data_IF_559843858950
#
_entry.id   IF_559843858950
#
_cell.length_a   1.000
_cell.length_b   1.000
_cell.length_c   1.000
_cell.angle_alpha   90.00
_cell.angle_beta   90.00
_cell.angle_gamma   90.00
#
_symmetry.space_group_name_H-M   'P 1'
#
loop_
_entity.id
_entity.type
_entity.pdbx_description
1 polymer ?
#
# COMPACT_ATOMS: atom_id res chain seq x y z
N UNK A 1 -42.98 29.88 2.61
CA UNK A 1 -41.01 30.11 3.05
C UNK A 1 -41.07 30.21 4.29
N UNK A 2 -41.89 30.76 5.36
CA UNK A 2 -41.86 30.66 6.97
C UNK A 2 -41.62 29.41 6.99
N UNK A 3 -42.27 28.52 6.58
CA UNK A 3 -41.72 27.21 7.10
C UNK A 3 -40.19 26.83 7.48
N UNK A 4 -40.03 27.01 5.71
CA UNK A 4 -38.39 26.79 5.52
C UNK A 4 -37.66 27.18 6.36
N UNK A 5 -37.81 28.42 6.29
CA UNK A 5 -37.18 29.36 6.95
C UNK A 5 -36.38 28.80 8.38
N UNK A 6 -37.44 28.35 8.79
CA UNK A 6 -37.71 27.86 10.88
C UNK A 6 -36.73 26.27 10.50
N UNK A 7 -37.00 25.66 9.50
CA UNK A 7 -36.44 24.25 9.50
C UNK A 7 -34.40 24.37 9.39
N UNK A 8 -34.61 25.34 8.64
CA UNK A 8 -33.23 25.57 8.18
C UNK A 8 -32.64 26.42 9.80
N UNK A 9 -33.03 27.21 10.18
CA UNK A 9 -32.40 28.06 11.14
C UNK A 9 -32.35 26.94 12.51
N UNK A 10 -33.61 25.80 12.61
CA UNK A 10 -33.07 25.00 13.77
C UNK A 10 -32.27 23.65 13.58
N UNK A 11 -32.10 23.40 12.07
CA UNK A 11 -31.15 22.41 11.62
C UNK A 11 -29.47 22.66 11.96
N UNK A 12 -29.45 24.39 11.88
CA UNK A 12 -28.35 25.28 11.71
C UNK A 12 -28.10 25.04 13.78
N UNK A 13 -28.92 25.49 14.54
CA UNK A 13 -28.59 25.55 15.53
C UNK A 13 -28.58 23.75 16.43
N UNK A 14 -29.17 23.16 15.66
CA UNK A 14 -28.72 21.48 15.90
C UNK A 14 -27.47 21.19 15.97
N UNK A 15 -26.84 21.25 14.62
CA UNK A 15 -25.69 21.33 13.90
C UNK A 15 -24.42 22.07 14.96
N UNK A 16 -25.07 23.19 14.77
CA UNK A 16 -24.04 23.99 16.00
C UNK A 16 -23.87 23.55 17.49
N UNK A 17 -24.70 23.63 18.60
CA UNK A 17 -24.88 22.58 19.89
C UNK A 17 -24.19 21.84 19.65
N UNK A 18 -24.22 20.21 18.48
CA UNK A 18 -24.09 18.98 18.59
C UNK A 18 -22.29 19.22 18.47
N UNK A 19 -21.89 20.18 17.74
CA UNK A 19 -20.06 21.04 17.31
C UNK A 19 -19.64 21.18 18.65
N UNK A 20 -20.87 22.05 19.78
CA UNK A 20 -19.89 22.50 20.59
C UNK A 20 -19.86 21.38 21.64
N UNK A 21 -20.78 20.53 21.61
CA UNK A 21 -20.87 19.32 22.36
C UNK A 21 -19.75 18.09 22.10
N UNK A 22 -19.59 17.90 20.83
CA UNK A 22 -18.61 17.23 20.34
C UNK A 22 -17.01 17.73 21.06
N UNK A 23 -17.21 19.14 20.83
CA UNK A 23 -15.72 19.85 21.34
C UNK A 23 -15.17 19.59 22.75
N UNK A 24 -16.12 19.77 23.77
CA UNK A 24 -16.10 19.64 24.77
C UNK A 24 -15.52 18.31 25.69
N UNK A 25 -16.86 17.41 25.01
CA UNK A 25 -16.49 15.91 25.24
C UNK A 25 -14.76 15.67 24.37
N UNK A 26 -14.47 15.67 23.38
CA UNK A 26 -13.04 16.24 23.08
C UNK A 26 -12.03 16.29 23.96
N UNK A 27 -12.44 17.87 24.41
CA UNK A 27 -11.21 18.45 25.39
C UNK A 27 -11.35 17.55 26.68
N UNK A 28 -12.21 17.23 27.37
CA UNK A 28 -12.33 16.37 27.90
C UNK A 28 -11.67 15.29 28.34
N UNK A 29 -11.95 14.32 27.30
CA UNK A 29 -11.14 13.49 26.46
C UNK A 29 -9.78 13.69 26.26
N UNK A 30 -9.04 14.63 25.85
CA UNK A 30 -7.78 15.00 25.85
C UNK A 30 -7.19 15.36 27.49
N UNK A 31 -8.02 16.06 28.25
CA UNK A 31 -7.47 16.38 29.36
C UNK A 31 -7.54 15.40 30.61
N UNK A 32 -7.90 14.19 30.06
CA UNK A 32 -8.05 13.28 30.72
C UNK A 32 -6.89 12.09 30.58
N UNK A 33 -6.67 12.10 29.64
CA UNK A 33 -5.20 11.88 29.07
C UNK A 33 -3.79 12.16 29.50
N UNK A 34 -4.17 13.62 29.52
CA UNK A 34 -2.96 14.46 29.92
C UNK A 34 -2.78 14.25 31.29
N UNK A 35 -4.04 14.38 32.19
CA UNK A 35 -3.71 13.71 33.87
C UNK A 35 -3.03 12.62 34.01
N UNK A 36 -2.85 11.31 33.16
CA UNK A 36 -2.37 10.04 33.18
C UNK A 36 -0.88 10.23 32.93
N UNK A 37 -0.64 11.57 31.68
CA UNK A 37 0.93 11.87 31.90
C UNK A 37 1.13 11.11 30.42
N UNK A 38 0.05 11.13 29.52
CA UNK A 38 -0.17 10.87 27.72
C UNK A 38 -0.09 11.68 27.17
N UNK A 39 -0.23 11.97 26.30
CA UNK A 39 0.79 12.40 24.99
C UNK A 39 -0.72 12.25 23.72
N UNK A 40 -1.53 13.67 23.40
CA UNK A 40 -2.49 13.51 22.96
C UNK A 40 -2.08 14.40 21.27
N UNK A 41 -1.56 14.12 19.93
CA UNK A 41 -1.21 14.05 19.16
C UNK A 41 -2.33 14.27 17.63
N UNK A 42 -2.53 15.72 17.50
CA UNK A 42 -3.76 16.04 16.15
C UNK A 42 -3.13 15.84 15.45
N UNK A 43 -3.33 14.85 13.79
CA UNK A 43 -3.07 14.47 13.09
C UNK A 43 -1.09 14.10 13.25
N UNK A 44 -1.18 13.26 13.29
CA UNK A 44 0.75 12.71 13.51
C UNK A 44 1.14 12.60 11.95
N UNK A 45 2.51 13.24 12.42
CA UNK A 45 3.45 13.01 10.55
C UNK A 45 3.54 11.27 10.23
N UNK A 46 3.61 10.91 9.44
CA UNK A 46 3.93 9.32 9.16
C UNK A 46 4.92 9.01 9.73
N UNK A 47 6.12 9.24 10.15
CA UNK A 47 6.83 8.67 11.33
C UNK A 47 6.39 8.05 12.25
N UNK A 48 5.21 8.38 12.91
CA UNK A 48 4.37 7.63 13.98
C UNK A 48 4.32 6.21 13.55
N UNK A 49 4.07 5.86 12.27
CA UNK A 49 3.94 4.61 11.46
C UNK A 49 5.29 4.24 10.60
N UNK A 50 6.12 4.93 10.14
CA UNK A 50 7.10 4.90 9.38
C UNK A 50 7.86 2.90 9.25
N UNK A 51 7.47 2.73 10.51
CA UNK A 51 8.56 1.73 10.79
C UNK A 51 7.62 0.40 11.05
N UNK A 52 5.82 0.50 10.60
CA UNK A 52 5.50 -0.72 10.71
C UNK A 52 4.94 -1.04 9.72
N UNK A 53 5.08 -2.27 8.70
CA UNK A 53 4.72 -2.83 7.67
C UNK A 53 3.94 -4.06 7.36
N UNK A 54 3.57 -4.90 8.90
CA UNK A 54 2.48 -5.93 8.55
C UNK A 54 0.84 -5.09 8.65
N UNK A 55 0.04 -5.47 7.82
CA UNK A 55 -0.80 -5.31 8.03
C UNK A 55 -1.98 -5.16 9.63
N UNK A 56 -2.78 -4.11 9.15
CA UNK A 56 -3.16 -3.25 8.17
C UNK A 56 -1.71 -2.13 7.63
N UNK A 57 -0.85 -2.23 7.96
CA UNK A 57 0.29 -0.93 7.59
C UNK A 57 0.86 -1.84 6.58
N UNK A 58 1.77 -1.50 5.39
CA UNK A 58 2.35 -1.59 4.53
C UNK A 58 1.36 -2.25 3.11
N UNK A 59 0.05 -2.12 3.46
CA UNK A 59 -0.67 -2.29 2.79
C UNK A 59 -1.16 -1.23 1.82
N UNK A 60 -1.47 -1.41 0.04
CA UNK A 60 -2.20 -0.32 -0.42
C UNK A 60 -1.10 1.26 -0.30
N UNK A 61 -1.24 2.07 -1.15
CA UNK A 61 -0.63 2.94 -1.14
C UNK A 61 -1.35 4.41 0.20
N UNK A 62 -2.87 4.28 -0.05
CA UNK A 62 -3.30 5.39 1.10
C UNK A 62 -2.87 4.97 2.41
N UNK A 63 -2.25 5.45 3.22
CA UNK A 63 -1.96 5.76 4.43
C UNK A 63 -2.16 6.88 5.18
N UNK A 64 -3.26 7.30 6.16
CA UNK A 64 -3.54 8.21 6.94
C UNK A 64 -3.68 7.71 8.26
N UNK A 65 -2.80 8.15 9.25
CA UNK A 65 -2.50 8.39 10.56
C UNK A 65 -3.15 9.85 10.70
N UNK A 66 -4.18 9.58 11.90
CA UNK A 66 -4.68 10.89 12.40
C UNK A 66 -4.53 10.98 13.66
N UNK A 67 -5.78 10.40 14.75
CA UNK A 67 -5.89 11.05 15.96
C UNK A 67 -4.25 10.29 16.90
N UNK A 68 -3.66 10.09 17.36
CA UNK A 68 -2.79 9.81 18.36
C UNK A 68 -2.35 9.83 19.87
N UNK A 69 -2.46 8.67 20.53
CA UNK A 69 -2.18 8.38 22.00
C UNK A 69 -0.50 8.09 21.95
N UNK A 70 -0.20 8.65 22.96
CA UNK A 70 1.22 7.62 23.43
C UNK A 70 2.13 8.24 25.16
N UNK A 71 2.62 7.26 25.41
CA UNK A 71 2.84 7.31 26.85
C UNK A 71 3.49 6.05 27.35
N UNK A 72 3.68 5.76 28.57
CA UNK A 72 4.05 4.63 29.23
C UNK A 72 3.04 3.92 30.45
N UNK A 73 2.86 2.75 30.06
CA UNK A 73 2.41 2.15 30.86
C UNK A 73 2.87 1.86 32.37
N UNK A 74 2.02 1.46 33.22
CA UNK A 74 2.50 2.12 34.69
C UNK A 74 3.87 1.03 35.13
N UNK A 75 3.87 -0.12 34.25
CA UNK A 75 4.89 -0.90 33.99
C UNK A 75 6.46 -0.33 33.40
N UNK A 76 6.12 1.08 32.71
CA UNK A 76 6.82 1.88 32.23
C UNK A 76 7.57 1.49 30.99
N UNK A 77 6.48 0.92 29.94
CA UNK A 77 7.04 0.28 28.26
C UNK A 77 6.16 1.39 28.01
N UNK A 78 6.35 2.13 26.63
CA UNK A 78 6.24 2.78 25.59
C UNK A 78 4.71 1.92 24.99
N UNK A 79 4.24 2.65 24.69
CA UNK A 79 2.69 2.55 23.66
C UNK A 79 2.73 3.67 23.08
N UNK A 80 1.90 3.51 21.83
CA UNK A 80 0.82 4.31 20.98
C UNK A 80 -0.32 3.57 20.75
N UNK A 81 -1.33 4.16 20.33
CA UNK A 81 -2.60 4.39 19.93
C UNK A 81 -2.97 5.09 18.99
N UNK A 82 -3.16 4.65 17.88
CA UNK A 82 -3.06 5.64 16.67
C UNK A 82 -4.68 5.36 15.95
N UNK A 83 -5.25 6.20 15.07
CA UNK A 83 -6.06 6.14 14.17
C UNK A 83 -5.72 5.66 13.10
N UNK A 84 -6.37 4.77 12.05
CA UNK A 84 -5.64 4.25 11.11
C UNK A 84 -5.94 3.98 10.06
N UNK A 85 -5.75 4.52 8.78
CA UNK A 85 -6.95 4.58 7.67
C UNK A 85 -5.87 3.81 6.14
N UNK A 86 -6.69 3.20 5.28
CA UNK A 86 -5.96 2.80 4.06
C UNK A 86 -7.41 2.06 3.34
N UNK A 87 -7.28 2.24 1.78
CA UNK A 87 -8.27 1.58 1.16
C UNK A 87 -8.84 0.08 1.56
N UNK A 88 -8.76 -0.44 2.57
CA UNK A 88 -8.99 -1.80 2.92
C UNK A 88 -9.47 -1.61 4.36
N UNK A 89 -8.79 -1.05 5.13
CA UNK A 89 -9.52 -0.94 6.54
C UNK A 89 -9.23 0.73 7.08
N UNK A 90 -10.48 0.66 8.23
CA UNK A 90 -9.91 1.84 9.24
C UNK A 90 -10.42 1.45 10.58
N UNK A 91 -9.77 2.21 11.55
CA UNK A 91 -9.64 1.75 12.91
C UNK A 91 -8.76 2.59 13.95
N UNK A 92 -8.48 2.05 14.43
CA UNK A 92 -7.90 2.31 16.10
C UNK A 92 -6.95 1.28 15.71
N UNK A 93 -5.59 1.58 16.15
CA UNK A 93 -4.51 0.60 16.59
C UNK A 93 -3.80 0.89 17.69
N UNK A 94 -3.69 -0.11 18.31
CA UNK A 94 -3.09 -0.13 19.87
C UNK A 94 -1.09 -0.87 19.70
N UNK A 95 -0.43 -0.14 20.22
CA UNK A 95 1.29 -0.67 19.82
C UNK A 95 1.66 -1.08 21.43
N UNK A 96 2.23 -1.61 21.59
CA UNK A 96 3.46 -1.54 22.87
C UNK A 96 4.63 -2.32 22.81
N UNK A 97 5.71 -1.78 22.81
CA UNK A 97 7.00 -1.94 22.11
C UNK A 97 7.74 -2.95 23.38
N UNK A 98 8.04 -4.07 22.35
CA UNK A 98 9.03 -5.03 22.48
C UNK A 98 10.32 -4.83 22.92
N UNK A 99 11.15 -5.93 23.46
CA UNK A 99 12.55 -4.82 23.94
C UNK A 99 13.47 -5.40 22.16
N UNK A 100 12.80 -6.58 21.62
CA UNK A 100 14.17 -7.09 20.47
C UNK A 100 12.98 -6.80 19.28
N UNK A 101 13.27 -6.89 18.05
CA UNK A 101 12.85 -6.73 16.61
C UNK A 101 12.45 -8.38 16.48
N UNK A 102 11.26 -8.53 16.54
CA UNK A 102 10.91 -9.82 15.93
C UNK A 102 10.84 -10.23 14.66
N UNK A 103 10.73 -11.43 14.56
CA UNK A 103 9.73 -11.80 12.99
C UNK A 103 8.40 -11.78 12.90
N UNK A 104 7.59 -11.33 11.61
CA UNK A 104 6.43 -10.94 11.63
C UNK A 104 5.05 -12.61 12.20
N UNK A 105 4.28 -12.14 13.22
CA UNK A 105 3.47 -13.22 13.15
C UNK A 105 2.03 -12.46 13.46
N UNK A 106 1.05 -13.18 13.55
CA UNK A 106 -0.25 -12.93 13.78
C UNK A 106 -1.07 -14.28 14.46
N UNK A 107 -2.19 -13.31 14.73
CA UNK A 107 -3.29 -14.35 15.74
C UNK A 107 -4.54 -13.75 16.41
N UNK A 108 -5.86 -14.48 15.62
CA UNK A 108 -6.71 -13.77 15.71
C UNK A 108 -7.83 -14.95 16.16
N UNK A 109 -8.50 -14.49 17.43
CA UNK A 109 -9.11 -14.96 18.21
C UNK A 109 -10.76 -14.67 18.63
N UNK A 110 -12.03 -15.66 18.89
CA UNK A 110 -13.44 -14.97 19.03
C UNK A 110 -14.13 -14.52 17.50
N UNK A 111 -15.00 -13.12 17.57
CA UNK A 111 -15.67 -12.67 16.37
C UNK A 111 -14.73 -12.17 15.62
N UNK A 112 -13.11 -12.51 15.64
CA UNK A 112 -11.93 -11.45 14.83
C UNK A 112 -11.66 -12.64 13.48
N UNK A 113 -11.15 -11.80 12.36
CA UNK A 113 -11.04 -12.51 11.54
C UNK A 113 -9.15 -12.08 11.21
N UNK A 114 -8.40 -13.06 10.33
CA UNK A 114 -6.91 -12.58 9.53
C UNK A 114 -6.93 -10.79 9.25
N UNK A 115 -6.32 -10.15 9.57
CA UNK A 115 -6.02 -8.82 8.69
C UNK A 115 -5.88 -9.45 7.15
N UNK A 116 -6.47 -8.22 6.70
CA UNK A 116 -7.12 -8.15 5.17
C UNK A 116 -5.37 -7.77 3.98
N UNK A 117 -5.22 -9.12 3.36
CA UNK A 117 -3.68 -9.03 2.74
C UNK A 117 -2.96 -9.44 3.36
N UNK A 118 -3.28 -10.21 4.46
CA UNK A 118 -1.61 -11.24 5.70
C UNK A 118 -1.46 -12.20 4.34
N UNK A 119 -0.06 -12.30 4.51
CA UNK A 119 0.66 -13.44 3.79
C UNK A 119 1.24 -14.49 4.44
N UNK A 120 1.57 -14.07 5.40
CA UNK A 120 2.57 -14.91 6.52
C UNK A 120 1.46 -16.46 6.61
N UNK A 121 1.58 -17.24 6.91
CA UNK A 121 0.98 -18.63 6.22
C UNK A 121 0.54 -19.14 7.42
N UNK A 122 -0.73 -19.98 7.45
CA UNK A 122 -1.51 -20.33 9.00
C UNK A 122 -0.36 -21.29 9.43
N UNK A 123 -0.56 -21.26 10.88
CA UNK A 123 0.60 -22.71 11.20
C UNK A 123 -1.04 -22.85 12.22
N UNK A 124 -0.34 -23.76 13.14
CA UNK A 124 -1.32 -24.69 14.22
C UNK A 124 -1.66 -23.57 15.25
N UNK A 125 -2.34 -23.19 15.78
CA UNK A 125 -2.92 -22.81 17.03
C UNK A 125 -2.27 -23.45 17.94
N UNK A 126 -1.83 -23.34 19.64
CA UNK A 126 -1.34 -24.47 20.54
C UNK A 126 -2.88 -24.66 21.45
N UNK A 127 -2.94 -26.13 21.63
CA UNK A 127 -4.18 -26.51 22.14
C UNK A 127 -4.60 -25.67 23.48
N UNK A 128 -2.96 -24.95 24.24
CA UNK A 128 -3.02 -23.99 25.56
C UNK A 128 -4.19 -22.97 25.05
N UNK A 129 -4.75 -22.33 24.08
CA UNK A 129 -5.44 -20.74 23.96
C UNK A 129 -6.89 -21.35 23.68
N UNK A 130 -6.72 -23.29 23.55
CA UNK A 130 -8.56 -23.34 23.22
C UNK A 130 -8.86 -23.32 22.25
N UNK A 131 -10.05 -23.55 21.63
CA UNK A 131 -10.53 -23.68 20.34
C UNK A 131 -11.07 -22.47 20.17
N UNK A 132 -11.13 -21.88 18.71
CA UNK A 132 -11.20 -21.35 18.03
C UNK A 132 -10.34 -20.02 17.52
N UNK A 133 -9.72 -20.43 17.80
CA UNK A 133 -7.60 -19.07 18.02
C UNK A 133 -7.57 -20.12 16.15
N UNK A 134 -6.86 -18.92 15.64
CA UNK A 134 -6.00 -18.96 14.25
C UNK A 134 -4.56 -18.04 14.29
N UNK A 135 -3.74 -18.66 13.81
CA UNK A 135 -2.35 -17.98 14.06
C UNK A 135 -1.49 -18.46 12.46
N UNK A 136 -0.69 -17.07 12.22
CA UNK A 136 0.14 -17.34 11.26
C UNK A 136 1.44 -16.51 11.25
N UNK A 137 2.30 -17.03 10.87
CA UNK A 137 3.81 -17.06 10.57
C UNK A 137 4.56 -17.25 9.12
N UNK A 138 5.49 -16.64 9.04
CA UNK A 138 6.37 -17.00 7.75
C UNK A 138 7.10 -17.94 8.22
N UNK A 139 7.56 -17.97 9.35
CA UNK A 139 8.69 -19.67 9.77
C UNK A 139 7.70 -20.20 10.71
N UNK A 140 7.21 -21.01 10.93
CA UNK A 140 6.45 -22.45 11.60
C UNK A 140 7.33 -22.51 13.17
N UNK A 141 8.21 -22.39 13.22
CA UNK A 141 9.31 -22.92 14.30
C UNK A 141 9.27 -21.52 15.20
N UNK A 142 9.34 -20.41 14.22
CA UNK A 142 8.79 -19.14 15.46
C UNK A 142 8.01 -19.03 15.98
N UNK A 143 6.97 -19.55 15.67
CA UNK A 143 5.46 -19.53 15.95
C UNK A 143 4.93 -20.27 17.13
N UNK A 144 6.13 -21.62 16.84
CA UNK A 144 6.05 -22.69 18.00
C UNK A 144 6.81 -22.05 19.02
N UNK A 145 7.97 -21.00 19.14
CA UNK A 145 8.71 -20.86 20.34
C UNK A 145 8.03 -19.57 20.94
N UNK A 146 7.81 -18.72 20.31
CA UNK A 146 6.82 -17.14 20.67
C UNK A 146 5.93 -17.93 21.41
N UNK A 147 4.79 -18.82 20.99
CA UNK A 147 3.52 -19.53 21.17
C UNK A 147 3.75 -20.00 22.94
N UNK A 148 4.49 -20.18 23.74
CA UNK A 148 4.63 -20.88 25.13
C UNK A 148 3.70 -20.90 25.89
N UNK A 149 3.72 -21.76 26.74
CA UNK A 149 2.53 -21.33 27.84
C UNK A 149 2.54 -20.14 28.58
N UNK A 150 3.07 -19.34 28.76
CA UNK A 150 3.13 -18.57 29.43
C UNK A 150 2.91 -17.03 28.88
N UNK A 151 3.27 -17.01 27.15
CA UNK A 151 2.62 -16.36 25.90
C UNK A 151 0.83 -16.55 26.28
N UNK A 152 0.92 -18.06 25.79
CA UNK A 152 -0.53 -18.86 25.98
C UNK A 152 -1.26 -18.19 26.89
N UNK A 153 -0.70 -18.11 28.17
CA UNK A 153 -1.44 -17.62 29.58
C UNK A 153 -1.80 -16.23 29.26
N UNK A 154 -1.18 -15.23 29.10
CA UNK A 154 -1.24 -13.92 29.08
C UNK A 154 -2.35 -13.74 27.37
N UNK A 155 -2.05 -14.33 26.89
CA UNK A 155 -3.03 -13.68 25.64
C UNK A 155 -4.72 -14.66 25.79
N UNK A 156 -5.17 -15.54 26.59
CA UNK A 156 -6.43 -15.57 26.75
C UNK A 156 -7.04 -14.98 28.14
N UNK A 157 -5.98 -14.45 28.44
CA UNK A 157 -6.40 -13.63 29.81
C UNK A 157 -7.09 -12.09 29.41
N UNK A 158 -6.07 -11.58 28.53
CA UNK A 158 -6.08 -10.56 27.91
C UNK A 158 -7.97 -11.06 26.34
N UNK A 159 -7.78 -11.86 26.14
CA UNK A 159 -9.14 -12.17 25.36
C UNK A 159 -10.08 -12.49 26.23
N UNK A 160 -10.06 -12.41 27.38
CA UNK A 160 -11.38 -12.80 28.17
C UNK A 160 -12.10 -11.53 28.86
N UNK A 161 -12.94 -11.27 28.35
CA UNK A 161 -13.83 -10.03 28.50
C UNK A 161 -14.11 -9.62 26.91
N UNK A 162 -13.40 -9.64 25.50
CA UNK A 162 -13.13 -8.82 24.40
C UNK A 162 -13.93 -10.20 23.40
N UNK A 163 -15.18 -9.33 22.83
CA UNK A 163 -15.66 -10.13 21.68
C UNK A 163 -14.79 -10.70 20.63
N UNK A 164 -13.07 -10.12 20.34
CA UNK A 164 -12.39 -10.96 20.22
C UNK A 164 -11.10 -10.56 19.62
N UNK A 165 -9.82 -10.77 20.06
CA UNK A 165 -8.52 -10.12 19.91
C UNK A 165 -8.16 -10.67 18.24
N UNK A 166 -7.38 -9.33 18.06
CA UNK A 166 -6.28 -9.54 16.86
C UNK A 166 -4.96 -9.12 17.07
N UNK A 167 -3.96 -10.02 17.36
CA UNK A 167 -2.57 -9.42 17.64
C UNK A 167 -1.38 -9.66 16.78
N UNK A 168 -0.88 -8.94 16.45
CA UNK A 168 0.34 -9.01 15.44
C UNK A 168 1.74 -8.41 15.65
N UNK A 169 3.14 -9.25 15.55
CA UNK A 169 4.30 -8.88 15.92
C UNK A 169 4.55 -7.33 14.54
N UNK A 170 4.68 -6.77 14.61
CA UNK A 170 5.56 -5.97 13.85
C UNK A 170 6.91 -5.15 13.87
N UNK A 171 7.56 -6.05 13.35
CA UNK A 171 9.31 -5.76 14.33
C UNK A 171 9.25 -5.85 15.84
N UNK A 172 9.48 -4.58 16.69
CA UNK A 172 9.56 -4.08 17.81
C UNK A 172 7.77 -3.64 18.02
N UNK A 173 6.90 -4.12 17.45
CA UNK A 173 5.75 -3.14 18.21
C UNK A 173 5.05 -4.84 18.19
N UNK A 174 4.04 -5.08 19.64
CA UNK A 174 2.93 -5.80 19.74
C UNK A 174 1.71 -5.44 19.32
N UNK A 175 1.07 -5.52 18.30
CA UNK A 175 -0.12 -4.77 17.48
C UNK A 175 -1.26 -5.23 17.64
N UNK A 176 -1.96 -4.30 17.99
CA UNK A 176 -3.72 -5.16 18.26
C UNK A 176 -4.74 -4.06 17.62
N UNK A 177 -5.66 -4.42 16.56
CA UNK A 177 -6.77 -4.11 16.16
C UNK A 177 -8.01 -3.58 17.31
N UNK A 178 -8.29 -2.33 17.01
CA UNK A 178 -9.48 -2.11 17.78
C UNK A 178 -9.61 -1.51 19.54
N UNK A 179 -8.29 -1.22 19.60
CA UNK A 179 -8.34 -0.97 21.64
C UNK A 179 -9.48 -0.08 22.12
N UNK A 180 -9.94 -0.78 22.96
CA UNK A 180 -10.68 0.18 24.06
C UNK A 180 -10.75 1.35 24.33
N UNK A 181 -10.84 2.30 23.31
CA UNK A 181 -10.09 3.87 23.50
C UNK A 181 -11.29 4.42 24.32
N UNK A 182 -12.52 4.62 24.32
CA UNK A 182 -14.02 5.09 24.47
C UNK A 182 -13.35 6.22 25.57
N UNK A 183 -13.24 5.43 26.80
CA UNK A 183 -13.03 5.02 28.54
C UNK A 183 -11.81 4.73 28.25
N UNK A 184 -10.50 6.55 28.78
CA UNK A 184 -9.24 6.23 29.61
C UNK A 184 -8.94 5.12 30.15
N UNK A 185 -9.65 4.95 31.24
CA UNK A 185 -9.51 4.06 32.48
C UNK A 185 -9.79 2.26 31.92
N UNK A 186 -10.35 1.92 30.83
CA UNK A 186 -10.62 0.91 30.50
C UNK A 186 -9.36 0.75 29.15
N UNK A 187 -8.69 1.81 28.93
CA UNK A 187 -7.70 2.20 28.00
C UNK A 187 -6.59 1.37 28.44
N UNK A 188 -6.56 2.33 29.84
CA UNK A 188 -5.51 2.49 30.95
C UNK A 188 -5.27 0.56 30.94
N UNK A 189 -5.84 0.00 31.65
CA UNK A 189 -6.48 -1.41 32.14
C UNK A 189 -6.01 -2.36 30.99
N UNK A 190 -6.38 -2.25 30.11
CA UNK A 190 -6.37 -2.44 28.61
C UNK A 190 -4.25 -2.69 28.32
N UNK A 191 -3.86 -2.05 28.37
CA UNK A 191 -2.66 -1.26 27.84
C UNK A 191 -1.38 -2.18 29.11
N UNK A 192 -2.10 -2.33 30.38
CA UNK A 192 -1.55 -3.22 31.20
C UNK A 192 -1.35 -4.66 30.85
N UNK A 193 -2.51 -5.11 30.19
CA UNK A 193 -2.67 -6.09 29.74
C UNK A 193 -1.91 -6.93 28.75
N UNK A 194 -1.91 -5.53 27.41
CA UNK A 194 -1.06 -6.07 26.35
C UNK A 194 0.36 -5.85 26.77
N UNK A 195 0.96 -4.69 27.65
CA UNK A 195 2.11 -5.04 28.41
C UNK A 195 2.50 -6.36 28.90
N UNK A 196 1.56 -7.40 29.85
CA UNK A 196 1.80 -8.21 30.39
C UNK A 196 1.89 -9.45 28.83
N UNK A 197 1.41 -9.17 28.38
CA UNK A 197 1.67 -10.26 26.97
C UNK A 197 2.82 -9.75 25.95
N UNK A 198 3.37 -8.65 26.29
CA UNK A 198 4.81 -8.20 25.86
C UNK A 198 5.82 -8.87 26.37
N UNK A 199 5.57 -8.55 27.57
CA UNK A 199 6.42 -9.19 28.46
C UNK A 199 6.86 -10.49 28.80
N UNK A 200 5.79 -11.52 28.66
CA UNK A 200 5.86 -12.45 28.32
C UNK A 200 6.84 -13.19 26.85
N UNK A 201 6.53 -12.10 26.27
CA UNK A 201 6.82 -12.88 24.63
C UNK A 201 8.47 -12.23 25.19
N UNK A 202 8.88 -11.07 25.96
CA UNK A 202 10.46 -10.44 25.88
C UNK A 202 11.04 -11.86 27.11
N UNK A 203 10.56 -12.01 28.02
CA UNK A 203 10.88 -13.22 28.70
C UNK A 203 10.88 -14.88 27.69
N UNK A 204 10.94 -14.95 26.69
CA UNK A 204 10.66 -16.29 25.54
C UNK A 204 12.45 -16.31 25.10
N UNK A 205 12.64 -17.58 24.92
CA UNK A 205 13.87 -17.57 24.48
C UNK A 205 14.25 -17.51 23.20
N UNK A 206 13.79 -16.23 22.46
CA UNK A 206 14.10 -15.83 21.18
C UNK A 206 14.67 -15.13 20.70
N UNK A 207 16.34 -15.47 21.08
CA UNK A 207 17.77 -14.68 20.63
C UNK A 207 17.68 -14.82 19.16
N UNK A 208 17.45 -16.21 18.91
CA UNK A 208 17.63 -16.61 17.47
C UNK A 208 16.86 -16.03 16.15
N UNK A 209 15.96 -15.31 16.81
CA UNK A 209 14.67 -14.76 15.62
C UNK A 209 14.72 -13.10 15.87
N UNK A 210 15.92 -12.63 16.42
CA UNK A 210 16.09 -10.71 16.24
C UNK A 210 16.32 -10.67 15.10
N UNK A 211 15.70 -9.90 14.56
CA UNK A 211 15.42 -9.12 13.31
C UNK A 211 16.85 -7.75 13.28
N UNK A 212 17.20 -7.70 11.99
CA UNK A 212 18.27 -6.74 11.66
C UNK A 212 17.54 -5.20 11.90
N UNK A 213 17.89 -4.22 12.07
CA UNK A 213 17.50 -2.95 12.62
C UNK A 213 16.50 -2.79 10.97
N UNK A 214 15.49 -2.59 10.55
CA UNK A 214 14.97 -2.19 8.88
C UNK A 214 14.93 -0.21 8.84
N UNK A 215 15.12 -0.21 7.22
CA UNK A 215 15.96 1.27 7.01
C UNK A 215 14.58 2.12 7.84
N UNK A 216 14.54 3.44 7.76
CA UNK A 216 14.01 4.30 7.98
C UNK A 216 13.08 4.88 6.94
N UNK A 217 12.45 3.90 6.36
CA UNK A 217 11.82 4.21 5.09
C UNK A 217 10.29 3.57 5.18
N UNK A 218 9.30 4.46 4.37
CA UNK A 218 8.00 3.39 4.49
C UNK A 218 8.42 2.20 3.65
N UNK A 219 7.90 1.02 3.73
CA UNK A 219 8.82 0.04 2.85
C UNK A 219 6.56 -0.42 2.89
N UNK A 220 6.41 -1.79 2.13
CA UNK A 220 5.67 -2.05 1.46
C UNK A 220 5.57 -3.68 2.17
N UNK A 221 4.57 -3.86 2.88
CA UNK A 221 4.45 -5.19 3.69
C UNK A 221 4.99 -6.61 2.33
N UNK A 222 5.82 -7.27 2.60
CA UNK A 222 6.77 -8.15 1.63
C UNK A 222 7.35 -7.51 0.56
N UNK A 223 7.68 -6.33 0.60
CA UNK A 223 8.30 -6.14 -0.57
C UNK A 223 9.13 -4.48 0.30
N UNK A 224 10.01 -5.46 0.92
CA UNK A 224 10.84 -4.23 1.45
C UNK A 224 12.36 -3.49 0.67
N UNK A 225 12.19 -3.91 -0.82
CA UNK A 225 12.85 -3.54 -1.29
C UNK A 225 12.07 -2.16 -2.32
N UNK A 226 10.70 -2.23 -1.39
CA UNK A 226 9.72 -0.58 -2.44
C UNK A 226 9.64 0.11 -1.16
N UNK A 227 9.73 1.16 -1.99
CA UNK A 227 9.46 2.30 -0.89
C UNK A 227 8.94 3.57 -1.05
N UNK A 228 7.94 4.54 -0.29
CA UNK A 228 6.93 5.34 -0.67
C UNK A 228 8.03 6.68 -0.50
N UNK A 229 7.96 7.17 -1.40
CA UNK A 229 8.49 9.07 -1.46
C UNK A 229 7.83 10.09 -1.24
N UNK A 230 5.94 9.50 -1.75
CA UNK A 230 5.17 10.62 -1.61
C UNK A 230 4.88 11.28 -3.06
N UNK A 231 5.83 12.64 -2.96
CA UNK A 231 5.80 13.80 -4.65
C UNK A 231 7.04 13.71 -4.82
N UNK A 232 7.20 13.66 -6.18
CA UNK A 232 8.11 14.10 -6.92
C UNK A 232 7.91 14.58 -8.19
N UNK A 233 7.85 15.92 -8.22
CA UNK A 233 7.64 16.40 -9.45
C UNK A 233 8.80 16.58 -10.41
N UNK A 234 9.43 16.60 -10.30
CA UNK A 234 11.04 16.31 -11.42
C UNK A 234 10.72 14.86 -12.34
N UNK A 235 9.64 13.76 -11.94
CA UNK A 235 9.66 12.42 -12.82
C UNK A 235 9.01 12.93 -13.89
N UNK A 236 8.26 14.27 -14.04
CA UNK A 236 7.36 14.85 -15.09
C UNK A 236 7.94 15.34 -16.24
N UNK A 237 9.76 15.79 -16.08
CA UNK A 237 10.47 15.77 -17.13
C UNK A 237 10.75 14.98 -17.97
N UNK A 238 10.80 13.71 -17.71
CA UNK A 238 11.61 13.10 -18.55
C UNK A 238 10.69 11.71 -18.99
N UNK A 239 9.20 11.58 -17.95
CA UNK A 239 8.34 10.78 -18.32
C UNK A 239 7.02 10.86 -19.43
N UNK A 240 6.92 10.24 -20.31
CA UNK A 240 5.90 9.94 -21.50
C UNK A 240 4.54 10.26 -20.76
N UNK A 241 4.40 11.55 -20.26
CA UNK A 241 2.56 11.80 -19.48
C UNK A 241 1.67 12.50 -20.75
N UNK A 242 0.67 12.56 -20.44
CA UNK A 242 0.21 13.41 -20.80
C UNK A 242 0.37 15.06 -20.47
N UNK A 243 0.95 15.99 -21.23
CA UNK A 243 1.00 17.54 -21.05
C UNK A 243 0.90 18.41 -21.22
N UNK A 244 -0.44 18.15 -21.52
CA UNK A 244 -1.51 19.35 -21.77
C UNK A 244 -2.59 19.53 -20.94
N UNK A 245 -2.96 20.70 -20.76
CA UNK A 245 -3.48 21.51 -19.19
C UNK A 245 -2.37 22.07 -18.95
N UNK A 246 -2.72 22.34 -16.95
CA UNK A 246 -2.11 22.79 -16.09
C UNK A 246 -2.13 22.19 -14.60
N UNK A 247 -1.22 22.77 -14.02
CA UNK A 247 -1.08 22.34 -12.22
C UNK A 247 -0.97 20.86 -12.68
N UNK A 248 0.37 20.58 -13.11
CA UNK A 248 0.74 19.27 -13.15
C UNK A 248 1.36 18.53 -11.55
N UNK A 249 1.10 17.86 -11.22
CA UNK A 249 1.65 17.16 -9.54
C UNK A 249 1.82 15.44 -9.81
N UNK A 250 2.68 15.32 -9.24
CA UNK A 250 2.67 13.81 -8.77
C UNK A 250 1.82 13.53 -7.46
N UNK A 251 1.50 12.30 -7.21
CA UNK A 251 1.17 12.04 -5.85
C UNK A 251 1.66 10.26 -5.50
N UNK A 252 1.89 9.81 -4.88
CA UNK A 252 1.68 8.28 -4.21
C UNK A 252 3.48 7.71 -5.37
N UNK A 253 4.64 8.72 -5.12
CA UNK A 253 5.80 8.23 -5.84
C UNK A 253 5.75 6.69 -5.00
N UNK A 254 6.45 5.82 -5.57
CA UNK A 254 6.91 4.59 -4.89
C UNK A 254 8.22 4.50 -6.02
N UNK A 255 9.42 4.07 -5.45
CA UNK A 255 10.54 3.00 -6.25
C UNK A 255 10.52 1.95 -5.80
N UNK A 256 11.17 1.11 -6.35
CA UNK A 256 11.48 0.03 -5.45
C UNK A 256 12.40 -1.31 -6.93
N UNK A 257 12.42 -1.97 -6.20
CA UNK A 257 12.62 -3.02 -7.62
C UNK A 257 11.44 -4.43 -6.76
N UNK A 258 10.98 -4.94 -7.66
CA UNK A 258 10.56 -6.61 -7.80
C UNK A 258 10.82 -8.38 -8.16
N UNK A 259 11.55 -8.31 -6.83
CA UNK A 259 12.51 -9.33 -6.94
C UNK A 259 13.84 -9.34 -8.08
N UNK A 260 13.93 -9.93 -8.75
CA UNK A 260 15.42 -10.02 -9.55
C UNK A 260 14.88 -8.96 -10.71
N UNK A 261 13.58 -8.45 -10.85
CA UNK A 261 13.04 -7.50 -12.12
C UNK A 261 13.57 -6.21 -12.19
N UNK A 262 13.69 -5.58 -13.29
CA UNK A 262 14.04 -4.05 -13.09
C UNK A 262 13.74 -3.50 -11.90
N UNK A 263 14.54 -2.17 -11.78
CA UNK A 263 14.17 -1.05 -10.34
C UNK A 263 13.17 -0.36 -11.22
N UNK A 264 11.64 0.14 -10.62
CA UNK A 264 11.11 0.86 -11.06
C UNK A 264 10.64 2.12 -10.45
N UNK A 265 9.95 3.21 -10.76
CA UNK A 265 8.96 4.44 -11.10
C UNK A 265 7.69 4.01 -10.87
N UNK A 266 6.29 4.36 -9.71
CA UNK A 266 5.09 4.21 -9.76
C UNK A 266 4.43 5.55 -8.92
N UNK A 267 3.57 6.25 -10.11
CA UNK A 267 3.34 7.28 -9.37
C UNK A 267 1.69 7.63 -9.96
N UNK A 268 1.20 8.11 -9.15
CA UNK A 268 -0.17 8.82 -9.96
C UNK A 268 0.32 9.98 -10.51
N UNK A 269 0.04 11.03 -11.69
CA UNK A 269 0.18 11.89 -12.16
C UNK A 269 -1.06 12.32 -12.47
N UNK A 270 -1.76 14.26 -11.84
CA UNK A 270 -2.46 14.72 -12.11
C UNK A 270 -2.41 15.88 -12.90
N UNK A 271 -3.51 16.73 -13.78
CA UNK A 271 -3.61 17.78 -14.10
C UNK A 271 -4.98 18.16 -14.20
N UNK A 272 -4.93 19.86 -14.76
CA UNK A 272 -6.17 20.22 -14.99
C UNK A 272 -6.41 20.76 -16.13
N UNK A 273 -7.56 21.30 -16.29
CA UNK A 273 -7.76 21.75 -18.12
C UNK A 273 -9.04 22.79 -17.87
N UNK A 274 -8.95 23.68 -18.15
CA UNK A 274 -10.28 24.55 -18.74
C UNK A 274 -10.72 24.71 -19.55
N UNK A 275 -12.50 24.96 -19.12
CA UNK A 275 -13.58 25.30 -20.50
C UNK A 275 -14.22 26.13 -20.11
N UNK A 276 -14.33 26.82 -20.94
CA UNK A 276 -15.35 28.28 -20.68
C UNK A 276 -16.84 27.59 -21.44
N UNK A 277 -17.79 27.70 -20.67
CA UNK A 277 -19.15 27.31 -20.57
C UNK A 277 -20.03 28.63 -20.83
N UNK A 278 -20.67 28.83 -22.02
CA UNK A 278 -21.93 29.60 -22.07
C UNK A 278 -22.94 29.13 -21.99
N UNK A 279 -23.83 29.53 -20.79
CA UNK A 279 -25.12 29.52 -20.38
C UNK A 279 -26.39 30.67 -20.25
N UNK A 280 -27.38 30.83 -21.18
CA UNK A 280 -28.51 31.09 -20.99
C UNK A 280 -29.62 31.39 -19.46
N UNK A 281 -29.35 32.23 -18.57
CA UNK A 281 -30.19 32.22 -17.33
C UNK A 281 -31.46 32.36 -17.85
N UNK A 282 -32.24 32.48 -16.81
CA UNK A 282 -33.67 32.80 -17.08
C UNK A 282 -34.20 34.11 -17.36
N UNK A 283 -33.43 35.06 -17.68
CA UNK A 283 -33.83 36.31 -18.09
C UNK A 283 -33.43 36.65 -19.50
N UNK A 284 -32.33 35.32 -20.30
CA UNK A 284 -32.22 35.77 -21.78
C UNK A 284 -30.74 36.21 -21.54
N UNK A 285 -30.31 36.49 -20.36
CA UNK A 285 -28.62 36.78 -20.49
C UNK A 285 -27.71 35.78 -21.08
N UNK A 286 -26.87 35.59 -21.82
CA UNK A 286 -25.27 34.99 -22.28
C UNK A 286 -24.42 34.93 -20.58
N UNK A 287 -24.15 34.41 -19.72
CA UNK A 287 -23.43 34.61 -18.88
C UNK A 287 -22.09 33.32 -18.66
N UNK A 288 -21.01 33.45 -19.12
CA UNK A 288 -19.65 32.38 -19.30
C UNK A 288 -19.34 32.41 -17.96
N UNK A 289 -19.03 30.86 -18.03
CA UNK A 289 -18.61 30.49 -16.72
C UNK A 289 -17.72 28.95 -17.04
N UNK A 290 -16.27 29.45 -16.13
CA UNK A 290 -14.84 28.67 -16.07
C UNK A 290 -15.13 27.56 -15.58
N UNK A 291 -15.08 26.24 -15.71
CA UNK A 291 -15.25 24.81 -15.60
C UNK A 291 -13.74 24.48 -15.28
N UNK A 292 -13.39 23.64 -14.02
CA UNK A 292 -12.20 23.17 -14.48
C UNK A 292 -11.96 21.95 -13.89
N UNK A 293 -11.69 21.09 -15.25
CA UNK A 293 -12.04 19.58 -15.05
C UNK A 293 -10.75 19.16 -14.25
N UNK A 294 -10.72 17.91 -13.54
CA UNK A 294 -9.58 17.48 -12.50
C UNK A 294 -9.54 16.39 -13.76
N UNK A 295 -7.98 15.76 -13.71
CA UNK A 295 -7.12 14.45 -14.82
C UNK A 295 -6.35 13.78 -14.25
N UNK A 296 -6.63 12.69 -13.74
CA UNK A 296 -5.29 11.74 -13.45
C UNK A 296 -5.18 10.50 -14.35
N UNK A 297 -3.81 10.13 -14.18
CA UNK A 297 -3.56 8.80 -15.22
C UNK A 297 -2.51 7.91 -14.07
N UNK A 298 -2.56 6.71 -14.16
CA UNK A 298 -1.31 6.26 -13.02
C UNK A 298 -0.24 6.05 -14.11
N UNK A 299 0.63 5.97 -13.80
CA UNK A 299 1.84 5.73 -14.33
C UNK A 299 3.23 4.91 -13.69
N UNK A 300 3.69 3.71 -14.75
CA UNK A 300 4.71 2.86 -14.41
C UNK A 300 5.94 2.73 -14.85
N UNK A 301 7.27 3.18 -14.57
CA UNK A 301 8.54 2.99 -15.31
C UNK A 301 9.47 2.12 -14.66
N UNK A 302 9.73 0.63 -15.56
CA UNK A 302 10.59 0.11 -15.64
C UNK A 302 11.97 0.57 -15.88
N UNK A 303 13.66 0.57 -15.08
CA UNK A 303 14.90 1.19 -15.66
C UNK A 303 15.23 -0.50 -16.47
N UNK A 304 15.55 0.26 -18.05
CA UNK A 304 16.27 -1.11 -18.70
C UNK A 304 17.50 -1.22 -18.46
N UNK A 305 18.03 -2.32 -18.33
CA UNK A 305 19.92 -2.18 -18.21
C UNK A 305 20.80 -1.43 -19.26
N UNK A 306 19.70 -1.32 -20.48
CA UNK A 306 20.60 -0.72 -21.48
C UNK A 306 19.17 0.39 -22.26
N UNK A 307 20.03 1.58 -23.14
CA UNK A 307 19.28 2.19 -23.92
C UNK A 307 18.85 1.15 -25.25
N UNK A 308 16.91 1.48 -25.55
CA UNK A 308 16.58 0.20 -26.26
C UNK A 308 15.40 0.87 -27.55
N UNK A 309 15.68 0.68 -28.26
CA UNK A 309 14.76 1.79 -29.55
C UNK A 309 13.29 1.81 -29.09
N UNK A 310 12.91 2.91 -29.61
CA UNK A 310 11.55 3.10 -29.36
C UNK A 310 10.70 1.77 -29.74
N UNK A 311 9.54 1.44 -29.30
CA UNK A 311 8.99 0.53 -29.36
C UNK A 311 8.06 0.35 -28.54
N UNK A 312 6.59 0.64 -29.10
CA UNK A 312 5.24 0.44 -28.12
C UNK A 312 4.70 -0.59 -28.63
N UNK A 313 3.83 -0.91 -27.32
CA UNK A 313 3.01 -2.09 -28.14
C UNK A 313 1.79 -1.52 -27.08
N UNK A 314 0.52 -1.66 -27.58
CA UNK A 314 -0.88 -1.42 -27.00
C UNK A 314 -1.80 -2.14 -27.54
N UNK A 315 -2.85 -2.38 -26.97
CA UNK A 315 -4.22 -2.90 -27.89
C UNK A 315 -4.63 -2.17 -29.06
N UNK A 316 -5.00 -2.61 -29.92
CA UNK A 316 -5.55 -2.58 -31.09
C UNK A 316 -6.42 -1.37 -30.88
N UNK A 317 -6.66 -0.11 -31.18
CA UNK A 317 -7.59 1.32 -31.24
C UNK A 317 -7.79 1.50 -33.02
N UNK A 318 -8.28 2.63 -32.96
CA UNK A 318 -8.37 3.26 -34.50
C UNK A 318 -7.04 3.85 -34.40
N UNK A 319 -6.36 3.23 -35.52
CA UNK A 319 -4.98 3.63 -35.90
C UNK A 319 -4.21 2.36 -37.14
N UNK A 320 -3.58 2.88 -37.72
CA UNK A 320 -2.12 1.96 -38.40
C UNK A 320 -1.32 1.69 -37.16
N UNK A 321 -0.24 0.02 -37.65
CA UNK A 321 0.77 -0.42 -36.77
C UNK A 321 1.35 -0.86 -38.15
N UNK A 322 3.08 -1.87 -37.16
CA UNK A 322 3.56 -2.86 -37.69
C UNK A 322 2.70 -4.01 -37.84
N UNK A 323 2.88 -4.59 -39.16
CA UNK A 323 2.00 -5.57 -39.22
C UNK A 323 2.90 -6.93 -39.39
N UNK A 324 2.18 -8.00 -38.49
CA UNK A 324 3.19 -9.05 -38.14
C UNK A 324 2.45 -10.37 -39.14
N UNK A 325 3.42 -11.62 -39.15
CA UNK A 325 2.68 -12.46 -40.00
C UNK A 325 2.04 -13.24 -38.91
N UNK A 326 1.36 -13.16 -37.41
CA UNK A 326 0.02 -13.57 -37.00
C UNK A 326 -1.23 -12.52 -37.37
N UNK A 327 -1.86 -12.56 -38.00
CA UNK A 327 -3.38 -12.09 -38.00
C UNK A 327 -4.41 -11.92 -36.71
N UNK A 328 -3.77 -12.86 -35.93
CA UNK A 328 -5.07 -12.85 -34.49
C UNK A 328 -4.08 -12.11 -33.54
N UNK A 329 -2.71 -11.94 -33.52
CA UNK A 329 -2.12 -10.46 -32.91
C UNK A 329 -2.35 -9.46 -33.76
N UNK A 330 -1.73 -8.94 -34.79
CA UNK A 330 -2.39 -7.93 -35.69
C UNK A 330 -4.18 -7.62 -35.18
N UNK A 331 -4.89 -8.32 -35.00
CA UNK A 331 -6.20 -8.12 -34.74
C UNK A 331 -6.51 -7.39 -32.94
N UNK A 332 -5.71 -7.72 -32.24
CA UNK A 332 -5.79 -7.60 -30.62
C UNK A 332 -4.52 -6.40 -30.54
N UNK A 333 -3.33 -6.40 -31.12
CA UNK A 333 -2.60 -5.32 -30.92
C UNK A 333 -2.03 -4.67 -31.79
N UNK A 334 -1.59 -3.24 -31.48
CA UNK A 334 -0.86 -2.31 -31.77
C UNK A 334 0.59 -2.29 -32.11
N UNK A 335 1.75 -2.20 -32.46
CA UNK A 335 3.08 -2.10 -32.56
C UNK A 335 3.41 -0.57 -33.48
N UNK A 336 3.97 0.06 -32.39
CA UNK A 336 4.88 0.81 -33.46
C UNK A 336 6.27 1.42 -33.02
N UNK A 337 6.96 1.36 -33.82
CA UNK A 337 8.51 1.54 -33.98
C UNK A 337 9.15 2.71 -34.42
N UNK A 338 10.12 2.99 -33.67
CA UNK A 338 10.98 4.01 -34.62
C UNK A 338 12.18 3.48 -35.99
N UNK A 339 12.21 2.44 -35.25
CA UNK A 339 12.71 1.21 -36.20
C UNK A 339 11.99 0.01 -36.45
N UNK A 340 11.96 -0.24 -37.58
CA UNK A 340 10.96 -1.40 -38.09
C UNK A 340 11.83 -2.85 -37.84
N UNK A 341 12.87 -3.07 -37.96
CA UNK A 341 13.83 -4.03 -38.03
C UNK A 341 13.94 -4.38 -36.57
N UNK A 342 14.14 -3.53 -35.62
CA UNK A 342 14.25 -3.99 -34.30
C UNK A 342 13.01 -4.36 -33.79
N UNK A 343 11.79 -3.88 -34.12
CA UNK A 343 10.48 -4.34 -33.99
C UNK A 343 10.49 -6.30 -34.18
N UNK A 344 10.61 -6.25 -35.94
CA UNK A 344 10.56 -7.63 -36.34
C UNK A 344 11.38 -8.61 -35.25
N UNK A 345 12.57 -8.08 -35.21
CA UNK A 345 13.61 -8.93 -34.22
C UNK A 345 13.34 -8.82 -32.68
N UNK A 346 12.75 -8.25 -32.22
CA UNK A 346 11.82 -7.88 -31.10
C UNK A 346 10.57 -8.90 -30.76
N UNK A 347 9.80 -9.08 -31.12
CA UNK A 347 8.35 -9.56 -31.56
C UNK A 347 8.11 -10.19 -32.80
N UNK A 348 8.91 -11.79 -32.43
CA UNK A 348 9.14 -12.63 -33.26
C UNK A 348 7.63 -13.93 -32.86
N UNK A 349 7.95 -14.61 -33.60
CA UNK A 349 6.79 -15.40 -32.79
C UNK A 349 6.48 -15.75 -31.87
N UNK A 350 7.31 -16.63 -30.95
CA UNK A 350 7.13 -16.89 -29.62
C UNK A 350 7.26 -15.72 -28.41
N UNK A 351 7.60 -14.45 -29.08
CA UNK A 351 6.97 -13.19 -28.26
C UNK A 351 5.94 -12.97 -28.44
N UNK A 352 4.97 -12.93 -29.43
CA UNK A 352 3.46 -12.83 -30.03
C UNK A 352 2.91 -13.72 -29.15
N UNK A 353 3.49 -15.59 -29.38
CA UNK A 353 2.85 -15.88 -28.40
C UNK A 353 2.54 -15.69 -26.49
N UNK A 354 3.64 -15.11 -26.71
CA UNK A 354 4.03 -14.55 -24.67
C UNK A 354 2.88 -13.51 -24.76
N UNK A 355 2.86 -12.31 -25.17
CA UNK A 355 2.03 -11.43 -25.69
C UNK A 355 0.18 -12.14 -25.58
N UNK A 356 -0.05 -12.60 -26.55
CA UNK A 356 -1.23 -13.09 -26.49
C UNK A 356 -1.68 -14.09 -25.26
N UNK A 357 -0.93 -14.80 -24.89
CA UNK A 357 -0.71 -15.28 -23.49
C UNK A 357 -1.38 -14.61 -22.26
N UNK A 358 -0.59 -13.77 -22.30
CA UNK A 358 -0.27 -12.17 -21.26
C UNK A 358 -0.68 -11.20 -21.51
N UNK A 359 -1.34 -10.71 -22.11
CA UNK A 359 -1.83 -9.38 -22.78
C UNK A 359 -1.33 -8.30 -21.32
N UNK A 360 -0.59 -7.35 -21.66
CA UNK A 360 0.16 -6.34 -20.73
C UNK A 360 -1.05 -4.81 -21.09
N UNK A 361 -0.48 -4.76 -19.66
CA UNK A 361 -1.15 -2.97 -19.82
C UNK A 361 -0.30 -2.26 -21.35
N UNK A 362 -0.80 -1.41 -21.88
CA UNK A 362 -0.24 -0.50 -23.01
C UNK A 362 1.18 -0.25 -22.41
N UNK A 363 2.64 -0.41 -23.16
CA UNK A 363 3.82 0.33 -22.76
C UNK A 363 4.53 0.54 -24.01
N UNK A 364 5.64 1.39 -23.37
CA UNK A 364 6.34 2.02 -24.59
C UNK A 364 7.90 1.75 -23.54
N UNK A 365 9.01 1.55 -24.67
CA UNK A 365 10.40 1.16 -24.46
C UNK A 365 10.40 2.95 -24.98
N UNK A 366 11.06 3.40 -24.42
CA UNK A 366 12.02 4.94 -24.67
C UNK A 366 13.24 4.90 -23.81
N UNK A 367 14.47 5.15 -24.76
CA UNK A 367 15.44 5.09 -23.84
C UNK A 367 16.04 4.19 -23.27
N UNK A 368 16.50 4.23 -21.93
CA UNK A 368 16.29 3.37 -20.53
C UNK A 368 15.33 3.12 -19.89
N UNK A 369 14.09 3.13 -20.39
CA UNK A 369 13.07 3.04 -19.50
C UNK A 369 11.79 2.04 -20.54
N UNK A 370 11.19 1.34 -19.80
CA UNK A 370 9.82 0.72 -20.19
C UNK A 370 8.38 1.38 -19.39
N UNK A 371 7.61 2.37 -20.02
CA UNK A 371 6.64 3.00 -19.40
C UNK A 371 5.45 2.10 -19.70
N UNK A 372 4.91 2.03 -18.75
CA UNK A 372 3.16 1.35 -18.64
C UNK A 372 2.30 2.52 -18.46
N UNK A 373 1.11 2.43 -19.02
CA UNK A 373 -0.06 2.40 -18.57
C UNK A 373 -1.31 1.58 -17.69
N UNK A 374 -0.86 1.65 -16.85
CA UNK A 374 -1.52 0.01 -16.14
C UNK A 374 -2.82 0.14 -15.85
N UNK A 375 -3.36 1.32 -16.20
CA UNK A 375 -4.75 2.08 -15.81
C UNK A 375 -4.84 2.27 -14.11
N UNK A 376 -4.78 1.84 -13.39
CA UNK A 376 -4.62 1.57 -11.72
C UNK A 376 -2.93 2.13 -11.63
N UNK A 377 -2.99 2.78 -10.10
CA UNK A 377 -2.02 3.18 -9.29
C UNK A 377 -2.05 1.76 -7.92
N UNK A 378 -1.59 0.52 -8.25
CA UNK A 378 -2.05 -0.53 -7.20
C UNK A 378 -0.14 -1.32 -7.20
N UNK A 379 -0.37 -1.87 -5.50
CA UNK A 379 0.56 -3.46 -5.58
C UNK A 379 0.45 -4.31 -6.38
N UNK A 380 -1.01 -4.60 -7.07
CA UNK A 380 -0.91 -6.35 -8.41
C UNK A 380 -0.52 -5.54 -9.27
N UNK A 381 -0.71 -4.11 -9.82
CA UNK A 381 -0.57 -3.71 -11.13
C UNK A 381 1.16 -3.46 -10.96
N UNK A 382 1.78 -2.98 -10.26
CA UNK A 382 3.02 -2.95 -10.52
C UNK A 382 3.70 -4.58 -10.33
N UNK A 383 3.44 -5.45 -9.65
CA UNK A 383 3.79 -6.83 -9.26
C UNK A 383 3.55 -7.28 -11.02
N UNK A 384 2.16 -7.56 -11.39
CA UNK A 384 1.79 -7.96 -12.31
C UNK A 384 2.79 -7.53 -13.83
N UNK A 385 2.87 -6.09 -14.01
CA UNK A 385 3.78 -5.18 -14.90
C UNK A 385 5.11 -5.90 -14.81
N UNK A 386 5.83 -6.23 -13.49
CA UNK A 386 6.96 -6.23 -13.30
C UNK A 386 7.61 -7.94 -13.81
N UNK A 387 6.27 -8.73 -13.43
CA UNK A 387 6.48 -10.28 -14.08
C UNK A 387 6.57 -10.05 -15.52
N UNK A 388 5.08 -9.84 -16.28
CA UNK A 388 5.22 -9.23 -17.86
C UNK A 388 6.68 -9.18 -18.16
N UNK A 389 7.18 -7.73 -17.90
CA UNK A 389 8.48 -7.14 -18.28
C UNK A 389 9.77 -8.18 -18.37
N UNK A 390 9.69 -9.20 -17.04
CA UNK A 390 10.64 -9.96 -16.79
C UNK A 390 10.84 -10.60 -18.23
N UNK A 391 9.61 -11.05 -18.14
CA UNK A 391 8.87 -12.11 -19.05
C UNK A 391 8.94 -11.65 -20.42
N UNK A 392 9.12 -11.02 -20.96
CA UNK A 392 9.02 -10.39 -22.23
C UNK A 392 10.72 -10.23 -22.39
N UNK A 393 11.30 -9.43 -21.50
CA UNK A 393 12.54 -8.98 -21.81
C UNK A 393 13.52 -10.67 -21.83
N UNK A 394 13.25 -11.46 -20.76
CA UNK A 394 14.38 -12.75 -21.31
C UNK A 394 13.22 -13.79 -22.34
N UNK A 395 12.79 -13.01 -23.18
CA UNK A 395 12.22 -13.40 -24.60
C UNK A 395 13.10 -12.75 -25.68
N UNK A 396 13.51 -12.08 -25.24
CA UNK A 396 14.27 -10.85 -26.45
C UNK A 396 15.45 -11.91 -26.44
N UNK A 397 15.73 -12.23 -28.61
CA UNK A 397 16.41 -12.85 -28.83
C UNK A 397 18.26 -12.46 -28.61
N UNK A 398 18.93 -13.37 -28.43
CA UNK A 398 20.35 -12.90 -27.69
C UNK A 398 21.10 -11.92 -28.91
N UNK A 399 20.60 -12.46 -30.42
CA UNK A 399 21.10 -11.26 -31.37
C UNK A 399 20.78 -9.69 -31.00
N UNK A 400 19.74 -9.89 -30.26
CA UNK A 400 19.58 -8.53 -30.52
C UNK A 400 20.06 -8.06 -28.70
N UNK A 401 20.22 -8.39 -28.18
CA UNK A 401 21.01 -8.18 -26.72
C UNK A 401 22.50 -7.46 -27.22
N UNK A 402 23.11 -8.56 -28.42
CA UNK A 402 24.28 -8.24 -28.71
C UNK A 402 24.59 -6.90 -29.47
N UNK A 403 23.34 -6.88 -30.42
CA UNK A 403 23.34 -5.74 -31.23
C UNK A 403 23.30 -4.41 -30.17
N UNK A 404 22.58 -4.07 -28.94
CA UNK A 404 22.77 -3.11 -28.23
C UNK A 404 23.52 -3.19 -27.38
N UNK A 405 24.68 -3.87 -27.52
CA UNK A 405 25.71 -3.38 -26.86
C UNK A 405 26.22 -5.04 -25.40
N UNK A 406 25.55 -5.84 -25.10
CA UNK A 406 25.26 -6.86 -24.04
C UNK A 406 25.34 -8.21 -24.73
N UNK A 407 26.58 -8.42 -24.06
CA UNK A 407 27.35 -10.06 -24.58
C UNK A 407 25.45 -10.87 -24.47
N UNK A 408 25.05 -11.52 -23.57
CA UNK A 408 23.68 -12.16 -23.06
C UNK A 408 22.42 -11.18 -22.45
N UNK A 409 21.31 -11.88 -22.79
CA UNK A 409 19.90 -11.14 -21.67
C UNK A 409 20.31 -11.42 -20.36
N UNK A 410 20.40 -9.95 -19.66
CA UNK A 410 20.76 -9.78 -17.99
C UNK A 410 19.35 -10.32 -17.31
N UNK A 411 18.34 -10.66 -17.96
CA UNK A 411 17.12 -11.32 -17.47
C UNK A 411 17.24 -12.52 -17.79
N UNK A 412 17.25 -13.74 -16.45
CA UNK A 412 17.43 -15.35 -16.53
C UNK A 412 15.37 -15.26 -17.70
N UNK A 413 15.39 -16.25 -17.79
CA UNK A 413 13.92 -16.79 -18.12
C UNK A 413 13.13 -17.05 -16.99
N UNK A 414 11.99 -16.69 -16.30
CA UNK A 414 11.20 -16.91 -15.11
C UNK A 414 11.28 -18.32 -14.79
N UNK A 415 12.19 -19.49 -13.83
CA UNK A 415 11.67 -20.02 -13.67
C UNK A 415 9.93 -20.44 -13.49
N UNK A 416 9.42 -21.53 -14.09
CA UNK A 416 8.47 -21.96 -14.54
C UNK A 416 7.99 -22.32 -12.56
N UNK A 417 7.17 -21.04 -12.42
CA UNK A 417 6.99 -21.20 -10.45
C UNK A 417 6.23 -22.90 -10.85
N UNK A 418 6.48 -23.58 -10.14
CA UNK A 418 5.80 -24.81 -9.66
C UNK A 418 4.84 -24.55 -8.74
N UNK A 419 3.75 -24.14 -9.07
CA UNK A 419 2.57 -24.09 -8.58
C UNK A 419 2.48 -25.15 -7.04
N UNK A 420 3.03 -24.92 -6.40
CA UNK A 420 2.49 -26.08 -4.89
C UNK A 420 1.73 -25.21 -4.08
#
# INVERSE_FOLDING_TARGET
MKLFVVVVIVLFAAGLTWGIVALVRRQRYIDSLRQRGWNFVNSPTFEAVARLNNPPFGIGFVRKPDDQITGLTAAGRPFQVIEYSTSHWSGWVGMVTLSRRLPEFWLTGGDTRPRYGVLAHAVPAPPQLGPGWQAGALEPDFAAELLNPQVCSQLSAMAAGLPGLNVSIDSDQLVVLNPPREKPDLLAAWLEQLGAVAAAIDAAPLDRWIQPEPQPRLTFYHHPDWWWIGVDDSLLEFTPVTRSGHDHNTSEVIRGRDGDGPPFVAFTHHWKTTRTESYTDSEGRTQTRTVTENHSEPILGFQLPIRMPRLEVGRKGFGGGISFESEAFNRQFAVHAQDTKFAYDVIHPRQMEYLMANPPASFRIEEEWAWFSPGEHSQPAIAHSSEFLRGFLARVPRFVWRNLGLPDSPYPAPETARVS
#
